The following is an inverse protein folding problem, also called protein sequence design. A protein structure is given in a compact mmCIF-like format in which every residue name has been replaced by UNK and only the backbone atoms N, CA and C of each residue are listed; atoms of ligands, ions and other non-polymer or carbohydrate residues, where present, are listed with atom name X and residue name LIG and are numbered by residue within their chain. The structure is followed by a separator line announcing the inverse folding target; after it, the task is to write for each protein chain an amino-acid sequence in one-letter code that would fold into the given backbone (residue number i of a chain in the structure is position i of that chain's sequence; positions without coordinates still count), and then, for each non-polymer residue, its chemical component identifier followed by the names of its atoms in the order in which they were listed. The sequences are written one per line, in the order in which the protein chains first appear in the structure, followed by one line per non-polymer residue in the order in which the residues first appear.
data_IF_885770208065
#
_entry.id   IF_885770208065
#
_cell.length_a   1.000
_cell.length_b   1.000
_cell.length_c   1.000
_cell.angle_alpha   90.00
_cell.angle_beta   90.00
_cell.angle_gamma   90.00
#
_symmetry.space_group_name_H-M   'P 1'
#
loop_
_entity.id
_entity.type
_entity.pdbx_description
1 polymer ?
#
# COMPACT_ATOMS: atom_id res chain seq x y z
N UNK A 1 -9.39 19.89 -8.26
CA UNK A 1 -9.36 18.05 -8.00
C UNK A 1 -9.05 18.01 -6.44
N UNK A 2 -10.15 17.16 -6.07
CA UNK A 2 -9.90 17.41 -4.34
C UNK A 2 -8.49 16.16 -4.08
N UNK A 3 -7.52 17.06 -3.06
CA UNK A 3 -6.49 16.28 -2.56
C UNK A 3 -6.49 16.55 -1.50
N UNK A 4 -6.25 15.15 -0.94
CA UNK A 4 -6.33 15.04 0.54
C UNK A 4 -4.86 14.38 0.84
N UNK A 5 -4.28 14.03 2.22
CA UNK A 5 -2.78 14.33 2.61
C UNK A 5 -1.88 14.20 1.55
N UNK A 6 -2.31 15.07 0.31
CA UNK A 6 -1.10 15.30 -1.08
C UNK A 6 -1.64 13.90 -1.96
N UNK A 7 -2.63 13.50 -2.21
CA UNK A 7 -2.90 12.45 -3.15
C UNK A 7 -4.17 12.74 -3.65
N UNK A 8 -4.37 12.79 -4.96
CA UNK A 8 -5.49 13.45 -5.96
C UNK A 8 -6.29 11.77 -5.81
N UNK A 9 -7.82 12.32 -5.46
CA UNK A 9 -8.95 11.27 -4.91
C UNK A 9 -9.83 11.74 -6.10
N UNK A 10 -10.20 10.42 -6.51
CA UNK A 10 -11.35 10.36 -7.57
C UNK A 10 -12.41 10.76 -7.33
N UNK A 11 -12.93 11.71 -7.74
CA UNK A 11 -14.26 12.77 -7.59
C UNK A 11 -16.02 11.86 -8.13
N UNK A 12 -15.46 10.84 -8.68
CA UNK A 12 -16.70 10.12 -9.03
C UNK A 12 -17.02 8.65 -8.17
N UNK A 13 -15.63 8.16 -7.08
CA UNK A 13 -16.43 7.59 -6.06
C UNK A 13 -16.95 8.25 -4.71
N UNK A 14 -17.38 7.17 -3.77
CA UNK A 14 -18.29 7.36 -2.84
C UNK A 14 -16.77 7.81 -1.74
N UNK A 15 -16.96 8.45 -0.98
CA UNK A 15 -15.60 8.88 0.42
C UNK A 15 -15.17 7.46 0.73
N UNK A 16 -16.47 6.83 1.12
CA UNK A 16 -15.65 5.41 1.91
C UNK A 16 -14.37 5.31 1.16
N UNK A 17 -14.78 4.91 -0.27
CA UNK A 17 -14.25 3.99 -1.36
C UNK A 17 -12.53 5.31 -1.68
N UNK A 18 -13.14 6.02 -1.96
CA UNK A 18 -12.13 7.65 -2.14
C UNK A 18 -10.97 7.10 -1.05
N UNK A 19 -11.49 7.03 -0.18
CA UNK A 19 -10.31 7.53 1.06
C UNK A 19 -9.09 6.58 1.22
N UNK A 20 -9.32 5.60 0.30
CA UNK A 20 -8.71 4.02 0.30
C UNK A 20 -7.37 4.22 -0.74
N UNK A 21 -7.73 4.99 -1.48
CA UNK A 21 -6.72 5.33 -2.28
C UNK A 21 -5.41 6.03 -1.58
N UNK A 22 -5.62 6.82 -0.26
CA UNK A 22 -4.51 6.93 0.19
C UNK A 22 -4.02 5.57 1.15
N UNK A 23 -2.81 5.70 0.76
CA UNK A 23 -1.40 4.84 1.37
C UNK A 23 -1.48 5.11 3.18
N UNK A 24 -2.17 3.68 3.56
CA UNK A 24 -2.55 3.98 5.17
C UNK A 24 -3.63 3.88 5.86
N UNK A 25 -4.87 4.19 4.59
CA UNK A 25 -6.00 4.03 5.02
C UNK A 25 -6.66 3.36 4.22
N UNK A 26 -7.31 2.25 4.90
CA UNK A 26 -7.77 1.03 4.20
C UNK A 26 -9.51 1.19 4.63
N UNK A 27 -10.26 0.13 4.04
CA UNK A 27 -11.84 0.56 4.55
C UNK A 27 -11.98 0.52 6.00
N UNK A 28 -11.41 -0.38 7.02
CA UNK A 28 -12.25 -0.16 8.20
C UNK A 28 -11.31 1.69 9.04
N UNK A 29 -10.42 1.91 8.62
CA UNK A 29 -9.98 3.32 9.25
C UNK A 29 -11.03 4.48 7.92
N UNK A 30 -11.03 4.15 7.14
CA UNK A 30 -12.03 5.38 6.53
C UNK A 30 -13.07 5.25 6.60
N UNK A 31 -13.64 4.06 7.63
CA UNK A 31 -15.01 4.00 8.11
C UNK A 31 -15.11 5.00 9.32
N UNK A 32 -14.10 4.63 10.19
CA UNK A 32 -13.86 5.08 11.33
C UNK A 32 -13.52 7.24 10.97
N UNK A 33 -13.25 7.34 9.98
CA UNK A 33 -12.74 8.74 9.67
C UNK A 33 -14.08 9.17 9.34
N UNK A 34 -14.44 8.91 9.05
CA UNK A 34 -16.40 9.65 8.60
C UNK A 34 -17.64 9.64 9.65
N UNK A 35 -17.21 7.97 10.48
CA UNK A 35 -18.49 8.17 11.74
C UNK A 35 -17.53 9.20 12.54
N UNK A 36 -16.45 9.62 12.98
CA UNK A 36 -16.04 10.44 13.72
C UNK A 36 -15.94 11.84 13.22
N UNK A 37 -15.84 11.93 11.87
CA UNK A 37 -16.23 13.60 10.99
C UNK A 37 -17.59 13.79 10.78
N UNK A 38 -18.82 12.70 11.39
CA UNK A 38 -19.87 12.68 11.24
C UNK A 38 -20.51 13.06 9.49
N UNK A 39 -19.66 12.40 8.69
CA UNK A 39 -19.89 12.33 7.43
C UNK A 39 -20.14 11.67 6.46
N UNK A 40 -21.17 11.02 5.91
CA UNK A 40 -21.94 9.86 4.91
C UNK A 40 -21.10 9.63 4.22
N UNK A 41 -20.64 8.25 4.00
CA UNK A 41 -19.67 7.50 3.36
C UNK A 41 -20.29 7.35 2.34
N UNK A 42 -21.45 7.35 1.90
CA UNK A 42 -22.07 7.21 0.54
C UNK A 42 -22.08 8.18 -0.38
N UNK A 43 -22.29 9.69 0.15
CA UNK A 43 -21.65 10.75 -0.86
C UNK A 43 -20.74 10.63 -1.61
N UNK A 44 -20.75 11.10 -3.06
CA UNK A 44 -19.58 11.38 -3.87
C UNK A 44 -18.44 12.53 -3.41
N UNK A 45 -17.31 11.98 -3.87
CA UNK A 45 -16.05 13.40 -3.37
C UNK A 45 -16.52 13.98 -4.11
N UNK A 46 -16.78 14.57 -4.99
CA UNK A 46 -17.74 16.18 -6.10
C UNK A 46 -18.84 16.75 -5.57
N UNK A 47 -19.63 16.27 -4.53
CA UNK A 47 -20.72 16.32 -3.91
C UNK A 47 -20.35 17.27 -2.45
N UNK A 48 -19.25 16.70 -1.80
CA UNK A 48 -18.54 17.43 -0.57
C UNK A 48 -18.36 18.68 -0.63
N UNK A 49 -18.30 19.15 0.68
CA UNK A 49 -18.46 20.78 0.98
C UNK A 49 -16.84 20.65 1.16
N UNK A 50 -16.20 21.51 0.81
CA UNK A 50 -14.15 22.47 1.41
C UNK A 50 -14.55 22.03 2.77
N UNK A 51 -15.77 23.05 3.45
CA UNK A 51 -15.29 22.53 4.77
C UNK A 51 -15.25 21.11 5.35
N UNK A 52 -15.66 20.17 4.55
CA UNK A 52 -15.72 19.16 5.06
C UNK A 52 -14.60 18.34 4.30
N UNK A 53 -14.12 18.43 3.58
CA UNK A 53 -12.76 18.08 3.22
C UNK A 53 -11.42 18.34 3.96
N UNK A 54 -12.08 19.42 4.24
CA UNK A 54 -10.58 20.35 5.85
C UNK A 54 -10.92 19.30 6.88
N UNK A 55 -12.01 18.79 7.18
CA UNK A 55 -12.53 18.14 8.49
C UNK A 55 -11.69 16.83 8.04
N UNK A 56 -12.26 16.25 6.92
CA UNK A 56 -11.47 15.04 6.54
C UNK A 56 -9.68 15.03 6.34
N UNK A 57 -8.81 16.02 6.34
CA UNK A 57 -7.90 16.10 6.00
C UNK A 57 -7.43 16.17 7.37
N UNK A 58 -7.42 17.44 8.33
CA UNK A 58 -7.08 17.80 9.68
C UNK A 58 -7.48 16.26 10.38
N UNK A 59 -8.50 15.69 10.64
CA UNK A 59 -8.86 14.44 11.03
C UNK A 59 -7.50 13.29 10.66
N UNK A 60 -7.60 13.07 9.49
CA UNK A 60 -6.28 11.88 8.93
C UNK A 60 -4.86 12.57 9.39
N UNK A 61 -4.33 13.73 9.13
CA UNK A 61 -3.53 14.23 9.20
C UNK A 61 -3.16 14.19 11.10
N UNK A 62 -3.74 14.27 12.18
CA UNK A 62 -3.82 14.07 13.18
C UNK A 62 -3.49 12.94 13.96
N UNK A 63 -4.48 12.14 13.63
CA UNK A 63 -4.51 10.45 13.75
C UNK A 63 -3.62 9.44 13.21
N UNK A 64 -3.51 9.75 11.92
CA UNK A 64 -2.67 8.66 10.81
C UNK A 64 -1.03 9.33 10.52
N UNK A 65 -0.34 7.98 10.99
CA UNK A 65 0.62 8.43 9.10
C UNK A 65 0.39 7.62 8.38
N UNK A 66 0.30 8.59 7.20
CA UNK A 66 -0.06 8.04 5.73
C UNK A 66 1.38 8.39 4.88
N UNK A 67 0.90 8.03 4.06
CA UNK A 67 1.75 8.07 2.45
C UNK A 67 3.36 8.08 2.89
N UNK A 68 3.58 8.88 2.23
CA UNK A 68 5.45 9.28 2.14
C UNK A 68 5.45 8.81 4.06
N UNK A 69 5.38 9.66 5.12
CA UNK A 69 5.42 8.90 6.52
C UNK A 69 5.68 7.80 6.90
N UNK A 70 4.35 7.08 6.37
CA UNK A 70 4.19 5.73 6.81
C UNK A 70 5.13 4.59 5.60
N UNK A 71 5.53 5.47 4.51
CA UNK A 71 6.40 4.33 3.50
C UNK A 71 7.79 4.68 3.59
N UNK A 72 8.63 5.92 4.62
CA UNK A 72 9.61 6.13 5.56
C UNK A 72 9.67 5.31 6.74
N UNK A 73 8.87 4.85 7.41
CA UNK A 73 9.03 4.22 8.66
C UNK A 73 8.53 2.65 8.45
N UNK A 74 7.64 1.99 7.25
CA UNK A 74 8.02 0.70 6.79
C UNK A 74 8.97 0.64 6.30
N UNK A 75 10.05 1.50 5.51
CA UNK A 75 11.19 1.64 4.87
C UNK A 75 12.58 0.79 6.01
N UNK A 76 12.70 2.06 6.84
CA UNK A 76 13.45 2.18 8.33
C UNK A 76 12.92 0.88 9.10
N UNK A 77 11.97 0.37 9.49
CA UNK A 77 11.82 -1.09 9.85
C UNK A 77 12.38 -2.39 9.23
N UNK A 78 12.45 -2.30 7.95
CA UNK A 78 12.77 -3.33 7.05
C UNK A 78 14.12 -3.25 6.88
N UNK A 79 14.69 -1.90 6.66
CA UNK A 79 16.29 -1.92 6.72
C UNK A 79 16.82 -2.40 8.24
N UNK A 80 16.47 -1.81 9.20
CA UNK A 80 16.64 -2.36 10.62
C UNK A 80 16.56 -3.76 10.28
N UNK A 81 15.76 -4.33 10.36
CA UNK A 81 15.65 -6.12 10.33
C UNK A 81 16.60 -6.72 8.73
N UNK A 82 17.03 -6.14 8.25
CA UNK A 82 18.48 -6.43 7.27
C UNK A 82 19.61 -6.19 8.14
N UNK A 83 20.15 -5.27 8.31
CA UNK A 83 20.93 -4.73 9.38
C UNK A 83 21.35 -6.02 10.49
N UNK A 84 20.38 -5.84 11.60
CA UNK A 84 20.39 -7.10 12.57
C UNK A 84 21.01 -8.23 11.62
N UNK A 85 20.88 -8.30 10.32
CA UNK A 85 20.81 -9.85 9.73
C UNK A 85 19.72 -10.55 10.37
N UNK A 86 18.63 -10.27 10.85
CA UNK A 86 17.48 -11.12 11.05
C UNK A 86 17.08 -12.31 9.57
N UNK A 87 16.21 -13.50 10.22
CA UNK A 87 15.91 -14.53 8.80
C UNK A 87 14.96 -13.41 7.92
N UNK A 88 14.13 -12.55 8.08
CA UNK A 88 13.16 -11.84 7.69
C UNK A 88 13.78 -10.46 6.56
N UNK A 89 14.83 -10.64 7.55
CA UNK A 89 15.14 -9.33 6.78
C UNK A 89 16.25 -9.79 5.37
N UNK A 90 17.10 -11.01 5.59
CA UNK A 90 17.52 -11.75 4.95
C UNK A 90 16.87 -11.76 3.52
N UNK A 91 15.11 -12.15 4.06
CA UNK A 91 14.25 -12.50 3.00
C UNK A 91 13.95 -11.47 2.23
N UNK A 92 13.78 -10.27 3.08
CA UNK A 92 13.58 -9.13 2.04
C UNK A 92 14.94 -8.72 1.46
N UNK A 93 16.22 -8.59 1.82
CA UNK A 93 17.03 -8.50 0.86
C UNK A 93 16.87 -9.13 -0.46
N UNK A 94 17.08 -10.31 -0.21
CA UNK A 94 16.83 -11.16 -1.15
C UNK A 94 15.89 -11.26 -2.28
N UNK A 95 14.69 -10.22 -2.11
CA UNK A 95 13.64 -10.34 -2.43
C UNK A 95 12.54 -11.41 -2.75
N UNK A 96 12.63 -12.20 -1.93
CA UNK A 96 11.55 -12.91 -1.40
C UNK A 96 10.92 -12.99 -0.13
N UNK A 97 9.49 -14.09 -0.07
CA UNK A 97 8.26 -13.36 0.52
C UNK A 97 8.89 -13.88 1.83
N UNK A 98 8.97 -13.19 2.99
CA UNK A 98 9.08 -13.01 4.34
C UNK A 98 8.63 -13.80 5.72
N UNK A 99 7.21 -13.62 5.47
CA UNK A 99 6.25 -14.64 5.74
C UNK A 99 6.29 -15.96 6.07
N UNK A 100 7.04 -17.12 5.88
CA UNK A 100 7.26 -18.04 5.53
C UNK A 100 5.85 -19.23 4.27
N UNK A 101 5.75 -18.05 3.16
CA UNK A 101 5.07 -18.84 1.80
C UNK A 101 6.38 -19.72 1.12
N UNK A 102 5.67 -20.85 0.70
CA UNK A 102 6.26 -21.70 -0.41
C UNK A 102 7.18 -21.07 -1.54
N UNK A 103 8.40 -21.22 -1.45
CA UNK A 103 8.63 -20.76 -2.39
C UNK A 103 9.03 -21.86 -3.87
N UNK A 104 9.21 -23.36 -3.72
CA UNK A 104 9.94 -23.48 -4.34
C UNK A 104 8.79 -23.67 -6.03
N UNK A 105 7.97 -23.34 -6.17
CA UNK A 105 6.91 -23.31 -7.66
C UNK A 105 6.30 -21.67 -7.63
N UNK A 106 6.09 -21.39 -7.06
CA UNK A 106 4.87 -19.86 -6.72
C UNK A 106 5.82 -18.63 -6.15
N UNK A 107 5.50 -18.02 -5.66
CA UNK A 107 5.62 -16.50 -4.69
C UNK A 107 6.28 -15.48 -6.19
N UNK A 108 5.69 -15.11 -7.26
CA UNK A 108 5.63 -14.55 -8.11
C UNK A 108 5.66 -13.66 -8.38
N UNK A 109 5.25 -13.08 -6.82
CA UNK A 109 4.35 -11.46 -6.86
C UNK A 109 5.83 -10.67 -6.19
N UNK A 110 6.49 -11.22 -5.66
CA UNK A 110 8.15 -10.94 -4.65
C UNK A 110 9.09 -11.32 -5.61
N UNK A 111 9.22 -12.76 -6.75
CA UNK A 111 10.64 -12.75 -7.37
C UNK A 111 10.45 -12.55 -9.02
N UNK A 112 8.95 -11.49 -9.19
CA UNK A 112 8.86 -11.28 -10.20
C UNK A 112 8.54 -12.14 -11.56
N UNK A 113 8.21 -12.32 -12.86
CA UNK A 113 7.86 -12.72 -13.97
C UNK A 113 8.77 -13.88 -13.95
N UNK A 114 8.69 -15.06 -14.65
CA UNK A 114 9.45 -16.15 -14.86
C UNK A 114 10.50 -15.37 -15.57
N UNK A 115 11.73 -15.42 -15.60
CA UNK A 115 13.25 -15.39 -16.22
C UNK A 115 13.10 -17.08 -17.71
N UNK A 116 13.07 -17.05 -18.58
CA UNK A 116 13.73 -17.86 -19.71
C UNK A 116 15.18 -18.16 -19.34
N UNK A 117 15.52 -19.30 -18.67
CA UNK A 117 17.28 -18.96 -18.69
C UNK A 117 17.11 -19.94 -20.34
N UNK A 118 18.14 -19.40 -21.43
CA UNK A 118 18.46 -19.55 -22.50
C UNK A 118 18.84 -21.30 -22.23
N UNK A 119 17.86 -21.97 -23.30
CA UNK A 119 17.95 -23.77 -22.59
C UNK A 119 19.52 -24.15 -23.43
N UNK A 120 20.11 -24.28 -22.62
CA UNK A 120 21.69 -25.67 -23.30
C UNK A 120 20.57 -25.72 -24.64
N UNK A 121 21.05 -25.71 -25.92
CA UNK A 121 20.95 -26.85 -27.29
C UNK A 121 21.29 -28.14 -26.65
N UNK A 122 20.32 -29.04 -26.65
CA UNK A 122 20.39 -30.47 -26.63
C UNK A 122 21.18 -30.38 -28.12
N UNK A 123 22.47 -31.27 -27.64
CA UNK A 123 23.40 -31.64 -28.30
C UNK A 123 22.70 -32.70 -29.45
N UNK A 124 22.46 -32.65 -30.90
CA UNK A 124 21.72 -33.06 -31.75
C UNK A 124 21.99 -34.66 -31.23
N UNK A 125 21.33 -35.38 -31.46
CA UNK A 125 21.71 -37.05 -31.43
C UNK A 125 22.46 -37.53 -32.77
N UNK A 126 23.47 -37.18 -32.94
CA UNK A 126 23.49 -38.16 -34.22
C UNK A 126 23.19 -39.85 -34.30
#
# INVERSE_FOLDING_TARGET
MARLAGVDIPREKRVEVALTYIYGVGRTRALKVLSDTEIDGNIRVKDLSDEQLVALRDYIECNYKVEGDLRREVAADIRRKVEIGSYEGLRHRRGLPARGQRTKTNARTRKGPKRTVAGKKKAGRK
#
